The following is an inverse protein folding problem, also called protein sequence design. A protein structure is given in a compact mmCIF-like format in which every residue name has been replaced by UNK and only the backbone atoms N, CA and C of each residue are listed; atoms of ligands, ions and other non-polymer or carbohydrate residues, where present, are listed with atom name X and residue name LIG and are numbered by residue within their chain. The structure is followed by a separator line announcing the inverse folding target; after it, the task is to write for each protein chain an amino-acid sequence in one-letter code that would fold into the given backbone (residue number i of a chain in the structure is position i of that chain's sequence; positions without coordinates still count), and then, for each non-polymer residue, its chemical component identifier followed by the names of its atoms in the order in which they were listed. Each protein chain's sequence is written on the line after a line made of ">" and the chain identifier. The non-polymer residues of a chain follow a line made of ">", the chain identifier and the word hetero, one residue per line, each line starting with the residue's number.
data_IF_551300248462
#
_entry.id   IF_551300248462
#
_cell.length_a   1.000
_cell.length_b   1.000
_cell.length_c   1.000
_cell.angle_alpha   90.00
_cell.angle_beta   90.00
_cell.angle_gamma   90.00
#
_symmetry.space_group_name_H-M   'P 1'
#
loop_
_entity.id
_entity.type
_entity.pdbx_description
1 polymer ?
#
# COMPACT_ATOMS: atom_id res chain seq x y z
N UNK A 1 22.28 -34.32 4.38
CA UNK A 1 21.93 -33.51 6.10
C UNK A 1 21.50 -32.31 5.85
N UNK A 2 20.18 -32.12 6.81
CA UNK A 2 19.48 -30.81 6.45
C UNK A 2 20.45 -29.88 7.60
N UNK A 3 20.84 -28.62 6.50
CA UNK A 3 21.26 -27.29 7.76
C UNK A 3 20.63 -27.08 9.08
N UNK A 4 20.97 -27.43 10.03
CA UNK A 4 20.43 -26.98 11.25
C UNK A 4 20.51 -25.78 11.33
N UNK A 5 20.07 -24.71 12.50
CA UNK A 5 20.06 -23.45 12.36
C UNK A 5 21.30 -22.63 12.92
N UNK A 6 22.78 -23.52 13.72
CA UNK A 6 23.85 -23.25 13.43
C UNK A 6 24.48 -22.74 11.99
N UNK A 7 24.62 -23.91 11.70
CA UNK A 7 25.01 -23.99 10.24
C UNK A 7 24.34 -22.87 9.34
N UNK A 8 23.20 -22.23 9.39
CA UNK A 8 22.50 -21.38 8.67
C UNK A 8 22.99 -20.15 9.09
N UNK A 9 23.40 -19.68 10.69
CA UNK A 9 23.75 -18.75 11.34
C UNK A 9 24.67 -18.23 10.52
N UNK A 10 26.26 -19.47 11.07
CA UNK A 10 27.57 -19.40 10.62
C UNK A 10 27.83 -19.20 8.97
N UNK A 11 26.39 -19.35 8.01
CA UNK A 11 26.62 -19.35 6.75
C UNK A 11 26.64 -17.75 6.37
N UNK A 12 25.92 -17.19 7.51
CA UNK A 12 24.85 -15.87 7.07
C UNK A 12 25.84 -14.77 7.76
N UNK A 13 26.73 -15.21 8.41
CA UNK A 13 27.28 -14.38 9.45
C UNK A 13 27.60 -12.97 9.44
N UNK A 14 28.27 -13.16 7.93
CA UNK A 14 28.85 -11.75 7.05
C UNK A 14 28.12 -10.42 7.14
N UNK A 15 26.45 -11.05 7.16
CA UNK A 15 25.24 -10.37 7.24
C UNK A 15 24.58 -10.15 8.48
N UNK A 16 25.37 -10.29 9.38
CA UNK A 16 25.09 -10.25 10.55
C UNK A 16 25.34 -9.15 11.50
N UNK A 17 26.29 -8.20 11.17
CA UNK A 17 26.74 -6.90 11.56
C UNK A 17 25.64 -5.81 11.75
N UNK A 18 25.12 -6.62 13.18
CA UNK A 18 23.93 -5.85 13.58
C UNK A 18 24.60 -4.31 14.04
N UNK A 19 25.80 -4.81 14.77
CA UNK A 19 26.49 -3.21 15.31
C UNK A 19 26.47 -2.22 14.71
N UNK A 20 27.18 -2.36 13.17
CA UNK A 20 27.29 -1.57 12.50
C UNK A 20 25.87 -1.23 11.98
N UNK A 21 24.79 -1.91 11.72
CA UNK A 21 23.75 -1.54 11.08
C UNK A 21 23.21 -0.33 12.12
N UNK A 22 22.71 -0.89 13.28
CA UNK A 22 22.25 -0.07 14.56
C UNK A 22 22.98 1.32 14.94
N UNK A 23 24.33 1.26 14.41
CA UNK A 23 24.96 2.52 14.56
C UNK A 23 24.75 3.59 13.31
N UNK A 24 24.55 2.64 12.12
CA UNK A 24 23.71 3.48 10.77
C UNK A 24 22.58 3.79 10.71
N UNK A 25 21.90 3.42 11.80
CA UNK A 25 20.49 3.63 11.89
C UNK A 25 19.49 3.16 11.23
N UNK A 26 20.41 1.95 11.09
CA UNK A 26 19.37 1.40 9.89
C UNK A 26 18.19 0.06 10.65
N UNK A 27 16.89 0.01 9.95
CA UNK A 27 15.45 -0.22 10.97
C UNK A 27 15.71 -1.87 10.74
N UNK A 28 16.30 -2.46 11.45
CA UNK A 28 16.66 -3.32 11.85
C UNK A 28 15.59 -4.51 12.82
N UNK A 29 14.73 -3.12 13.22
CA UNK A 29 13.78 -4.01 14.11
C UNK A 29 12.79 -4.59 13.33
N UNK A 30 12.59 -5.84 13.51
CA UNK A 30 11.10 -6.92 13.32
C UNK A 30 9.65 -6.08 13.45
N UNK A 31 10.05 -5.68 14.74
CA UNK A 31 8.43 -5.22 14.97
C UNK A 31 7.46 -4.70 14.06
N UNK A 32 8.03 -3.29 13.58
CA UNK A 32 7.50 -2.35 13.00
C UNK A 32 7.32 -3.29 11.15
N UNK A 33 8.19 -3.77 11.06
CA UNK A 33 7.93 -5.16 9.95
C UNK A 33 6.79 -5.73 10.06
N UNK A 34 6.63 -6.33 11.03
CA UNK A 34 5.98 -7.75 11.18
C UNK A 34 4.61 -6.81 11.75
N UNK A 35 4.44 -6.11 12.24
CA UNK A 35 3.31 -5.57 12.23
C UNK A 35 2.30 -4.65 11.02
N UNK A 36 3.39 -3.99 10.43
CA UNK A 36 2.98 -3.75 8.72
C UNK A 36 2.26 -5.16 8.13
N UNK A 37 2.87 -6.36 7.96
CA UNK A 37 2.60 -7.40 7.43
C UNK A 37 1.72 -8.56 8.05
N UNK A 38 1.32 -8.12 8.91
CA UNK A 38 -0.03 -8.07 9.74
C UNK A 38 -0.98 -7.54 9.35
N UNK A 39 -1.00 -6.03 9.49
CA UNK A 39 -1.99 -5.39 9.30
C UNK A 39 -2.45 -5.01 7.66
N UNK A 40 -1.48 -4.47 7.01
CA UNK A 40 -1.44 -4.16 5.64
C UNK A 40 -1.85 -5.50 4.93
N UNK A 41 -0.91 -6.79 4.96
CA UNK A 41 -1.41 -7.96 4.41
C UNK A 41 -2.29 -8.78 4.74
N UNK A 42 -2.16 -9.56 5.77
CA UNK A 42 -3.11 -10.48 6.71
C UNK A 42 -4.52 -10.29 7.06
N UNK A 43 -4.69 -9.00 7.77
CA UNK A 43 -6.07 -8.54 8.11
C UNK A 43 -6.57 -8.49 6.65
N UNK A 44 -6.05 -8.21 5.54
CA UNK A 44 -6.91 -8.27 4.39
C UNK A 44 -6.94 -9.06 3.52
N UNK A 45 -5.60 -10.23 3.13
CA UNK A 45 -5.56 -11.15 2.47
C UNK A 45 -6.11 -12.55 2.51
N UNK A 46 -5.49 -12.68 4.28
CA UNK A 46 -6.33 -13.98 4.65
C UNK A 46 -7.97 -14.55 5.52
N UNK A 47 -8.24 -13.12 4.99
CA UNK A 47 -9.91 -13.64 5.70
C UNK A 47 -10.71 -14.83 4.86
N UNK A 48 -11.69 -15.51 5.20
CA UNK A 48 -12.63 -16.88 4.97
C UNK A 48 -13.04 -16.21 3.22
N UNK A 49 -13.22 -17.47 2.56
CA UNK A 49 -13.45 -17.07 1.35
C UNK A 49 -12.62 -16.28 0.59
N UNK A 50 -11.73 -15.87 0.56
CA UNK A 50 -10.79 -14.36 -0.38
C UNK A 50 -10.12 -15.72 -1.13
N UNK A 51 -10.20 -15.27 -2.66
CA UNK A 51 -9.33 -15.95 -3.27
C UNK A 51 -8.55 -14.76 -4.36
N UNK A 52 -7.18 -14.54 -4.47
CA UNK A 52 -6.83 -13.59 -5.27
C UNK A 52 -5.59 -13.85 -6.19
N UNK A 53 -6.01 -13.12 -7.13
CA UNK A 53 -4.67 -13.23 -8.38
C UNK A 53 -3.98 -11.95 -7.71
N UNK A 54 -2.77 -12.92 -8.27
CA UNK A 54 -1.04 -11.87 -8.18
C UNK A 54 -1.28 -10.34 -8.24
N UNK A 55 -2.06 -10.35 -9.38
CA UNK A 55 -1.97 -8.79 -10.07
C UNK A 55 -3.13 -7.89 -9.03
N UNK A 56 -4.74 -8.94 -8.79
CA UNK A 56 -5.63 -8.35 -7.68
C UNK A 56 -4.91 -8.04 -6.26
N UNK A 57 -4.41 -9.02 -5.73
CA UNK A 57 -3.65 -8.63 -4.41
C UNK A 57 -2.82 -7.40 -4.59
N UNK A 58 -2.35 -7.56 -5.72
CA UNK A 58 -1.47 -6.05 -5.71
C UNK A 58 -2.00 -4.93 -5.67
N UNK A 59 -3.00 -4.71 -6.55
CA UNK A 59 -3.89 -3.40 -6.56
C UNK A 59 -4.07 -2.87 -5.43
N UNK A 60 -5.12 -4.29 -4.66
CA UNK A 60 -5.42 -3.95 -3.42
C UNK A 60 -4.55 -3.39 -2.22
N UNK A 61 -3.18 -4.32 -1.83
CA UNK A 61 -2.68 -3.74 -1.01
C UNK A 61 -1.91 -2.34 -1.12
N UNK A 62 -2.07 -1.90 -2.56
CA UNK A 62 -1.31 -0.61 -2.86
C UNK A 62 -2.41 0.62 -1.95
N UNK A 63 -3.35 0.27 -2.63
CA UNK A 63 -4.78 1.38 -2.48
C UNK A 63 -4.78 0.89 -0.78
N UNK A 64 -4.49 -0.27 -0.14
CA UNK A 64 -4.68 0.45 1.17
C UNK A 64 -3.27 0.15 1.89
N UNK A 65 -2.10 0.23 1.43
CA UNK A 65 -1.25 1.34 1.91
C UNK A 65 -1.24 2.74 2.02
N UNK A 66 -1.69 2.94 0.83
CA UNK A 66 -2.29 4.11 1.21
C UNK A 66 -3.34 4.75 1.88
N UNK A 67 -4.55 3.97 1.89
CA UNK A 67 -5.26 4.55 3.07
C UNK A 67 -4.35 3.98 4.40
N UNK A 68 -3.40 3.50 4.83
CA UNK A 68 -3.40 3.14 6.15
C UNK A 68 -2.12 4.16 6.64
N UNK A 69 -1.61 4.84 5.68
CA UNK A 69 -0.66 6.22 5.87
C UNK A 69 -1.06 7.62 5.81
N UNK A 70 -0.21 8.26 6.16
CA UNK A 70 -0.58 9.81 6.08
C UNK A 70 -1.22 9.77 4.51
N UNK A 71 -0.60 9.37 3.57
CA UNK A 71 -0.62 9.71 1.82
C UNK A 71 -2.28 9.71 1.21
N UNK A 72 -3.14 8.74 2.27
CA UNK A 72 -4.54 8.61 1.72
C UNK A 72 -5.41 10.07 1.17
N UNK A 73 -5.43 10.70 2.09
CA UNK A 73 -6.00 11.96 1.30
C UNK A 73 -4.99 12.87 -0.17
N UNK A 74 -3.87 12.71 -0.35
CA UNK A 74 -3.10 13.29 -1.70
C UNK A 74 -3.25 12.25 -2.51
N UNK A 75 -3.73 10.84 -2.05
CA UNK A 75 -3.66 9.55 -3.29
C UNK A 75 -5.49 10.09 -3.61
N UNK A 76 -6.24 9.99 -2.75
CA UNK A 76 -7.73 10.20 -3.70
C UNK A 76 -8.34 11.64 -4.18
N UNK A 77 -7.96 12.91 -3.53
CA UNK A 77 -7.82 13.24 -4.05
C UNK A 77 -7.32 13.54 -5.49
N UNK A 78 -6.39 13.53 -5.66
CA UNK A 78 -5.60 12.89 -6.85
C UNK A 78 -6.07 11.84 -7.96
N UNK A 79 -6.89 11.15 -7.11
CA UNK A 79 -7.39 10.20 -7.93
C UNK A 79 -8.79 10.13 -8.70
N UNK A 80 -9.68 11.23 -7.68
CA UNK A 80 -10.70 11.64 -8.15
C UNK A 80 -10.94 12.68 -9.29
N UNK A 81 -9.62 13.39 -9.17
CA UNK A 81 -9.38 14.66 -10.22
C UNK A 81 -9.31 14.15 -11.87
N UNK A 82 -8.34 12.89 -11.42
CA UNK A 82 -7.90 12.26 -12.37
C UNK A 82 -9.18 11.58 -13.37
N UNK A 83 -10.19 10.68 -12.78
CA UNK A 83 -11.55 10.25 -13.12
C UNK A 83 -12.45 12.02 -13.98
N UNK A 84 -12.67 12.37 -12.67
CA UNK A 84 -13.75 13.87 -12.89
C UNK A 84 -13.19 13.85 -13.93
N UNK A 85 -11.64 14.15 -14.82
CA UNK A 85 -11.11 14.76 -16.06
C UNK A 85 -11.22 13.23 -16.86
N UNK A 86 -11.04 12.39 -16.89
CA UNK A 86 -11.55 11.36 -17.89
C UNK A 86 -12.81 11.08 -18.54
N UNK A 87 -13.68 11.09 -17.20
CA UNK A 87 -15.39 10.88 -17.83
C UNK A 87 -16.23 12.29 -18.17
N UNK A 88 -15.15 13.47 -18.16
CA UNK A 88 -15.91 14.68 -18.12
C UNK A 88 -14.97 15.65 -18.71
N UNK A 89 -14.11 15.07 -19.76
CA UNK A 89 -13.14 16.22 -20.93
C UNK A 89 -13.82 17.32 -20.84
N UNK A 90 -15.19 17.59 -21.14
CA UNK A 90 -15.89 18.54 -21.50
C UNK A 90 -16.53 19.23 -20.77
N UNK A 91 -16.15 19.16 -18.95
CA UNK A 91 -16.99 19.79 -17.87
C UNK A 91 -16.62 21.37 -18.44
N UNK A 92 -15.44 21.65 -18.50
CA UNK A 92 -15.39 23.02 -18.92
C UNK A 92 -16.36 23.81 -19.52
N UNK A 93 -17.12 23.07 -20.63
CA UNK A 93 -17.58 23.67 -21.74
C UNK A 93 -19.36 24.18 -20.79
N UNK A 94 -19.49 23.25 -19.98
CA UNK A 94 -20.99 23.52 -19.16
C UNK A 94 -20.80 24.19 -18.05
N UNK A 95 -19.37 25.03 -17.54
CA UNK A 95 -19.28 25.49 -16.48
C UNK A 95 -20.08 27.03 -16.06
N UNK A 96 -20.34 27.49 -16.89
CA UNK A 96 -21.40 28.88 -16.70
C UNK A 96 -22.74 28.31 -17.51
N UNK A 97 -22.88 26.91 -17.66
CA UNK A 97 -24.09 26.56 -18.30
C UNK A 97 -25.43 27.00 -16.96
N UNK A 98 -26.29 27.43 -16.94
CA UNK A 98 -27.23 28.13 -15.64
C UNK A 98 -28.69 27.36 -16.22
N UNK A 99 -29.22 25.90 -15.63
CA UNK A 99 -29.98 24.98 -15.91
C UNK A 99 -31.19 25.99 -15.88
N UNK A 100 -32.51 26.21 -17.08
CA UNK A 100 -33.50 26.61 -16.61
C UNK A 100 -34.23 26.22 -15.47
N UNK A 101 -35.10 27.50 -15.00
CA UNK A 101 -36.33 26.98 -13.91
C UNK A 101 -36.96 26.28 -14.62
N UNK A 102 -37.23 24.50 -13.98
CA UNK A 102 -38.61 23.87 -14.90
C UNK A 102 -39.64 25.11 -14.13
N UNK A 103 -40.68 25.32 -14.58
CA UNK A 103 -42.14 25.56 -13.94
C UNK A 103 -43.18 24.65 -13.82
N UNK A 104 -42.38 24.05 -12.29
CA UNK A 104 -43.13 23.12 -11.49
C UNK A 104 -44.86 24.23 -11.18
#
# INVERSE_FOLDING_TARGET
>A
MRQGIGGYLEKNSDRMRYDEYLRRGYPIASGVIEGTCRHLVKDRMERSGMRWTLEGARSMLNVRAAFQSDHWRTFIDWHMQNEINQAHPNRNLIQYYTPPKLAC
#
